data_IF_815950318442
#
_entry.id   IF_815950318442
#
_cell.length_a   1.000
_cell.length_b   1.000
_cell.length_c   1.000
_cell.angle_alpha   90.00
_cell.angle_beta   90.00
_cell.angle_gamma   90.00
#
_symmetry.space_group_name_H-M   'P 1'
#
loop_
_entity.id
_entity.type
_entity.pdbx_description
1 polymer ?
#
# COMPACT_ATOMS: atom_id res chain seq x y z
N UNK A 1 -8.25 3.08 -2.84
CA UNK A 1 -9.93 2.93 -1.81
C UNK A 1 -10.48 3.04 -3.42
N UNK A 2 -10.45 3.10 -4.83
CA UNK A 2 -11.37 2.53 -5.42
C UNK A 2 -10.75 1.29 -6.50
N UNK A 3 -10.06 0.44 -6.33
CA UNK A 3 -9.26 -0.55 -6.93
C UNK A 3 -9.94 -1.49 -6.59
N UNK A 4 -10.75 -1.52 -5.87
CA UNK A 4 -11.96 -3.01 -5.69
C UNK A 4 -12.78 -2.97 -6.60
N UNK A 5 -13.57 -1.62 -6.57
CA UNK A 5 -14.74 -1.83 -7.43
C UNK A 5 -14.62 -1.05 -8.80
N UNK A 6 -13.81 -0.16 -8.95
CA UNK A 6 -13.63 0.32 -10.33
C UNK A 6 -12.04 0.18 -10.86
N UNK A 7 -11.73 0.21 -12.77
CA UNK A 7 -10.32 -0.54 -13.18
C UNK A 7 -9.24 0.28 -12.16
N UNK A 8 -8.34 -0.24 -11.80
CA UNK A 8 -7.30 0.58 -11.13
C UNK A 8 -6.77 -0.74 -9.46
N UNK A 9 -5.83 -0.47 -9.39
CA UNK A 9 -5.39 -1.32 -8.07
C UNK A 9 -3.84 -0.79 -7.57
N UNK A 10 -3.32 -1.38 -6.63
CA UNK A 10 -2.11 -1.22 -6.03
C UNK A 10 -0.76 -1.42 -6.92
N UNK A 11 -0.47 -1.65 -8.04
CA UNK A 11 0.25 -1.99 -8.71
C UNK A 11 0.50 -0.36 -9.94
N UNK A 12 -0.66 -0.09 -10.45
CA UNK A 12 -1.29 0.87 -11.46
C UNK A 12 -0.65 2.32 -10.41
N UNK A 13 -1.18 2.25 -9.04
CA UNK A 13 -0.88 3.40 -8.05
C UNK A 13 0.56 3.67 -8.10
N UNK A 14 1.14 2.82 -7.74
CA UNK A 14 2.90 2.65 -7.54
C UNK A 14 3.43 2.90 -8.74
N UNK A 15 3.16 2.58 -10.23
CA UNK A 15 3.91 2.70 -11.25
C UNK A 15 4.05 4.85 -11.54
N UNK A 16 2.36 5.27 -11.35
CA UNK A 16 2.13 6.56 -11.44
C UNK A 16 2.73 7.39 -10.04
N UNK A 17 2.78 6.93 -9.42
CA UNK A 17 3.78 7.44 -8.06
C UNK A 17 5.32 7.35 -8.41
N UNK A 18 5.99 6.13 -9.56
CA UNK A 18 6.96 6.16 -9.53
C UNK A 18 7.18 7.46 -10.57
N UNK A 19 6.33 7.36 -11.31
CA UNK A 19 6.61 8.81 -12.86
C UNK A 19 6.62 9.92 -12.15
N UNK A 20 4.96 10.21 -11.24
CA UNK A 20 5.71 10.91 -10.53
C UNK A 20 7.02 11.74 -9.95
N UNK A 21 7.14 11.15 -8.60
CA UNK A 21 8.84 10.79 -8.33
C UNK A 21 9.98 11.07 -9.55
N UNK A 22 10.01 10.09 -10.56
CA UNK A 22 10.86 10.53 -11.97
C UNK A 22 10.58 12.00 -12.20
N UNK A 23 9.60 12.60 -12.45
CA UNK A 23 9.40 14.11 -13.15
C UNK A 23 9.89 14.77 -12.04
N UNK A 24 9.59 14.42 -10.67
CA UNK A 24 9.96 15.61 -9.82
C UNK A 24 11.60 15.39 -10.14
N UNK A 25 12.39 14.52 -9.87
CA UNK A 25 13.94 14.52 -10.10
C UNK A 25 14.34 14.97 -11.29
N UNK A 26 13.52 14.62 -12.39
CA UNK A 26 13.87 15.67 -13.35
C UNK A 26 14.10 16.92 -13.58
N UNK A 27 13.01 17.59 -12.90
CA UNK A 27 12.35 19.01 -12.90
C UNK A 27 13.25 19.27 -11.89
N UNK A 28 13.77 18.84 -10.59
CA UNK A 28 14.20 19.65 -9.41
C UNK A 28 16.15 19.19 -9.51
N UNK A 29 16.26 18.01 -10.40
CA UNK A 29 17.87 17.82 -10.40
C UNK A 29 17.73 16.31 -8.75
N UNK A 30 18.89 15.92 -8.67
CA UNK A 30 19.36 15.22 -8.31
C UNK A 30 19.59 15.54 -6.47
N UNK A 31 20.25 16.16 -6.22
CA UNK A 31 20.67 17.28 -4.82
C UNK A 31 19.47 17.31 -4.27
N UNK A 32 18.29 18.37 -5.18
CA UNK A 32 17.24 18.65 -4.60
C UNK A 32 16.43 17.63 -4.15
N UNK A 33 16.37 16.67 -4.53
CA UNK A 33 15.46 15.10 -4.61
C UNK A 33 15.52 14.33 -3.56
N UNK A 34 17.12 14.26 -3.26
CA UNK A 34 17.58 13.24 -2.51
C UNK A 34 17.53 13.94 -1.44
N UNK A 35 17.65 14.92 -0.98
CA UNK A 35 17.48 16.47 0.31
C UNK A 35 16.02 16.16 0.63
N UNK A 36 15.12 16.06 -0.15
CA UNK A 36 13.84 15.39 0.14
C UNK A 36 12.73 14.49 0.22
N UNK A 37 14.13 13.42 -0.31
CA UNK A 37 13.31 11.81 -0.35
C UNK A 37 14.42 11.37 1.04
N UNK A 38 13.74 11.54 2.52
CA UNK A 38 14.54 10.61 3.15
C UNK A 38 14.73 9.08 3.33
N UNK A 39 14.14 8.32 2.34
CA UNK A 39 13.52 7.17 2.39
C UNK A 39 14.13 6.33 1.41
N UNK A 40 14.70 5.11 2.65
CA UNK A 40 15.46 3.92 1.27
C UNK A 40 14.73 3.37 0.72
N UNK A 41 14.22 3.35 -0.61
CA UNK A 41 13.42 2.52 -1.51
C UNK A 41 13.69 0.90 -0.82
N UNK A 42 14.90 0.32 -0.42
CA UNK A 42 14.63 -0.90 0.24
C UNK A 42 13.59 -1.22 1.40
N UNK A 43 13.33 0.06 2.22
CA UNK A 43 13.07 -0.60 3.03
C UNK A 43 11.35 -0.18 3.07
N UNK A 44 10.83 0.55 1.89
CA UNK A 44 9.63 0.68 1.27
C UNK A 44 9.28 -0.77 0.94
N UNK A 45 10.14 -1.30 0.30
CA UNK A 45 10.01 -2.59 -0.52
C UNK A 45 9.69 -3.75 0.46
N UNK A 46 10.53 -3.49 1.52
CA UNK A 46 10.30 -4.49 2.77
C UNK A 46 9.35 -4.59 3.54
N UNK A 47 8.76 -3.04 3.74
CA UNK A 47 7.75 -2.77 4.55
C UNK A 47 6.46 -3.44 3.41
N UNK A 48 5.91 -3.13 2.42
CA UNK A 48 5.55 -3.80 1.55
C UNK A 48 5.27 -5.50 1.61
N UNK A 49 6.08 -5.97 1.68
CA UNK A 49 6.28 -7.46 1.85
C UNK A 49 6.10 -7.86 3.12
N UNK A 50 6.22 -7.04 4.12
CA UNK A 50 6.04 -7.37 5.67
C UNK A 50 4.01 -7.23 5.52
N UNK A 51 3.83 -6.27 5.38
CA UNK A 51 2.33 -6.22 5.31
C UNK A 51 1.84 -7.34 5.32
N UNK A 52 2.31 -8.04 3.61
CA UNK A 52 1.28 -8.53 2.68
C UNK A 52 1.64 -10.19 3.35
N UNK A 53 2.87 -10.26 4.03
CA UNK A 53 2.73 -11.58 4.98
C UNK A 53 2.22 -11.48 6.40
N UNK A 54 2.22 -10.15 6.86
CA UNK A 54 1.35 -10.20 7.77
C UNK A 54 0.12 -10.42 7.80
N UNK A 55 -0.65 -10.19 6.65
CA UNK A 55 -2.23 -9.98 6.15
C UNK A 55 -2.17 -11.64 5.83
N UNK A 56 -1.35 -12.64 5.00
CA UNK A 56 -2.14 -13.74 5.08
C UNK A 56 -1.58 -14.82 6.13
N UNK A 57 -0.78 -14.03 6.91
CA UNK A 57 -0.11 -15.46 8.21
C UNK A 57 -1.51 -14.83 9.30
N UNK A 58 -1.99 -13.64 9.22
CA UNK A 58 -3.55 -13.72 10.05
C UNK A 58 -4.45 -14.76 9.45
N UNK A 59 -4.72 -14.61 8.74
CA UNK A 59 -5.39 -16.18 7.98
C UNK A 59 -5.45 -16.81 8.13
N UNK A 60 -3.66 -17.48 8.60
CA UNK A 60 -3.75 -19.03 8.63
C UNK A 60 -3.72 -19.05 10.23
N UNK A 61 -3.33 -17.83 11.40
CA UNK A 61 -4.03 -17.94 12.42
C UNK A 61 -5.37 -17.55 13.08
N UNK A 62 -6.15 -17.58 12.21
CA UNK A 62 -7.49 -17.97 12.17
C UNK A 62 -8.18 -18.96 11.46
N UNK A 63 -7.37 -20.36 11.43
CA UNK A 63 -7.57 -21.92 10.57
C UNK A 63 -8.44 -21.36 9.26
N UNK A 64 -7.56 -20.29 8.22
CA UNK A 64 -8.22 -20.21 7.04
C UNK A 64 -6.98 -20.45 6.22
N UNK A 65 -7.32 -20.79 4.88
CA UNK A 65 -6.21 -20.74 3.96
C UNK A 65 -5.52 -19.43 3.62
N UNK A 66 -4.14 -19.53 3.50
CA UNK A 66 -3.04 -18.22 3.57
C UNK A 66 -3.60 -17.75 2.64
N UNK A 67 -3.55 -15.94 2.58
CA UNK A 67 -4.43 -15.05 1.71
C UNK A 67 -5.97 -15.05 1.03
N UNK A 68 -6.24 -15.80 2.38
CA UNK A 68 -7.81 -16.15 2.13
C UNK A 68 -8.40 -14.45 2.93
N UNK A 69 -8.83 -13.81 1.97
CA UNK A 69 -9.46 -12.30 2.01
C UNK A 69 -10.54 -12.26 2.82
N UNK A 70 -11.09 -11.78 4.40
CA UNK A 70 -11.67 -11.44 5.38
C UNK A 70 -11.76 -9.38 5.31
N UNK A 71 -13.43 -9.70 4.62
CA UNK A 71 -13.78 -8.42 5.07
C UNK A 71 -14.26 -7.94 6.42
N UNK A 72 -13.57 -6.97 6.88
CA UNK A 72 -13.46 -6.50 8.20
C UNK A 72 -14.62 -4.83 8.35
N UNK A 73 -15.71 -4.64 9.12
CA UNK A 73 -16.04 -2.98 8.78
C UNK A 73 -15.63 -2.74 9.99
N UNK A 74 -14.18 -1.47 10.20
CA UNK A 74 -14.37 -1.07 11.45
C UNK A 74 -14.37 0.58 11.09
N UNK A 75 -15.09 0.51 12.71
CA UNK A 75 -15.70 1.67 12.62
C UNK A 75 -14.86 2.85 13.34
N UNK A 76 -14.48 3.49 13.00
CA UNK A 76 -13.58 4.95 13.26
C UNK A 76 -14.41 6.18 13.93
N UNK A 77 -13.83 6.62 14.41
CA UNK A 77 -15.13 7.46 15.07
C UNK A 77 -14.77 9.29 14.49
N UNK A 78 -14.10 9.31 13.55
CA UNK A 78 -13.80 10.59 13.09
C UNK A 78 -14.19 10.56 11.36
N UNK A 79 -14.07 9.39 10.91
CA UNK A 79 -15.00 8.94 9.31
C UNK A 79 -15.79 7.90 9.32
N UNK A 80 -16.35 7.59 10.29
CA UNK A 80 -17.84 6.63 10.30
C UNK A 80 -17.43 5.30 10.19
N UNK A 81 -18.18 4.23 9.32
CA UNK A 81 -18.03 3.08 9.52
C UNK A 81 -17.33 3.02 7.78
N UNK A 82 -16.75 1.97 7.68
CA UNK A 82 -15.83 1.90 6.48
C UNK A 82 -15.39 0.30 6.12
N UNK A 83 -15.50 -0.24 5.27
CA UNK A 83 -15.10 -1.40 4.77
C UNK A 83 -13.65 -1.72 4.54
N UNK A 84 -12.90 -2.46 5.61
CA UNK A 84 -11.42 -2.53 5.88
C UNK A 84 -11.01 -4.15 4.84
N UNK A 85 -11.31 -4.60 3.56
CA UNK A 85 -10.78 -5.37 2.96
C UNK A 85 -9.23 -5.75 3.74
N UNK A 86 -8.80 -7.20 4.11
CA UNK A 86 -7.62 -7.56 4.06
C UNK A 86 -7.02 -7.20 2.20
N UNK A 87 -7.52 -7.64 1.78
CA UNK A 87 -6.90 -7.34 0.10
C UNK A 87 -6.64 -5.58 0.12
N UNK A 88 -6.86 -4.84 0.99
CA UNK A 88 -6.21 -3.32 0.88
C UNK A 88 -5.20 -2.90 1.37
N UNK A 89 -4.33 -4.19 2.31
CA UNK A 89 -3.00 -4.63 2.39
C UNK A 89 -2.26 -5.30 1.37
#
# INVERSE_FOLDING_TARGET
LRGHNLPGGGFIAGLITSIALILQYIASGLNWTQDRIPFKYHNVIGLGLLFATIAGAASLAFGYPFLTSTFGYITWPVVGKFEVASALV
#
